data_IF_169661944493
#
_entry.id   IF_169661944493
#
_cell.length_a   1.000
_cell.length_b   1.000
_cell.length_c   1.000
_cell.angle_alpha   90.00
_cell.angle_beta   90.00
_cell.angle_gamma   90.00
#
_symmetry.space_group_name_H-M   'P 1'
#
loop_
_entity.id
_entity.type
_entity.pdbx_description
1 polymer ?
#
# COMPACT_ATOMS: atom_id res chain seq x y z
N UNK A 1 -15.63 17.19 8.88
CA UNK A 1 -16.06 16.67 7.45
C UNK A 1 -15.29 15.14 7.35
N UNK A 2 -16.38 14.97 6.26
CA UNK A 2 -15.94 13.25 6.12
C UNK A 2 -15.07 13.39 4.80
N UNK A 3 -13.83 12.33 4.89
CA UNK A 3 -13.19 12.53 3.95
C UNK A 3 -13.55 11.35 3.07
N UNK A 4 -13.75 11.56 2.16
CA UNK A 4 -14.20 10.41 1.30
C UNK A 4 -12.61 10.13 0.48
N UNK A 5 -12.94 8.93 1.42
CA UNK A 5 -11.68 7.91 0.73
C UNK A 5 -12.07 7.65 -0.91
N UNK A 6 -11.06 7.79 -1.87
CA UNK A 6 -10.86 7.19 -2.94
C UNK A 6 -10.73 6.17 -2.96
N UNK A 7 -11.68 5.00 -3.66
CA UNK A 7 -11.22 3.15 -4.18
C UNK A 7 -10.74 3.32 -5.18
N UNK A 8 -9.54 2.92 -5.56
CA UNK A 8 -9.16 2.63 -6.28
C UNK A 8 -10.00 1.64 -7.62
N UNK A 9 -9.40 1.42 -8.68
CA UNK A 9 -10.02 0.54 -9.21
C UNK A 9 -8.62 0.19 -10.31
N UNK A 10 -9.27 -0.74 -11.18
CA UNK A 10 -8.79 -1.71 -12.61
C UNK A 10 -8.59 -0.65 -13.03
N UNK A 11 -8.85 0.13 -12.88
CA UNK A 11 -8.55 1.90 -14.28
C UNK A 11 -7.24 2.48 -13.45
N UNK A 12 -7.28 2.15 -11.93
CA UNK A 12 -5.97 3.41 -11.71
C UNK A 12 -5.05 2.50 -11.50
N UNK A 13 -4.81 1.33 -11.64
CA UNK A 13 -3.21 0.43 -11.63
C UNK A 13 -3.13 -0.36 -12.62
N UNK A 14 -4.01 -0.69 -13.65
CA UNK A 14 -4.17 -2.30 -14.54
C UNK A 14 -4.01 -3.27 -13.87
N UNK A 15 -3.10 -4.12 -14.36
CA UNK A 15 -2.73 -5.39 -13.78
C UNK A 15 -2.17 -5.56 -12.72
N UNK A 16 -1.89 -6.17 -11.56
CA UNK A 16 -1.03 -5.84 -10.45
C UNK A 16 0.02 -7.08 -10.33
N UNK A 17 1.07 -6.85 -10.49
CA UNK A 17 1.75 -8.70 -10.03
C UNK A 17 2.87 -8.05 -8.93
N UNK A 18 2.56 -9.19 -8.36
CA UNK A 18 3.19 -9.82 -6.71
C UNK A 18 4.78 -9.76 -7.36
N UNK A 19 5.62 -8.87 -6.73
CA UNK A 19 7.24 -8.51 -6.44
C UNK A 19 7.88 -8.99 -5.48
N UNK A 20 7.07 -8.97 -4.25
CA UNK A 20 7.58 -9.51 -3.04
C UNK A 20 6.92 -8.68 -1.81
N UNK A 21 7.00 -9.28 -0.71
CA UNK A 21 7.05 -9.09 0.92
C UNK A 21 7.75 -7.88 0.90
N UNK A 22 7.67 -6.76 1.65
CA UNK A 22 8.61 -5.40 2.02
C UNK A 22 8.61 -5.45 3.18
N UNK A 23 7.57 -4.95 4.13
CA UNK A 23 8.06 -4.92 5.59
C UNK A 23 6.85 -5.49 6.15
N UNK A 24 7.04 -5.85 7.48
CA UNK A 24 5.72 -5.65 8.89
C UNK A 24 5.63 -4.22 9.35
N UNK A 25 4.21 -3.39 9.53
CA UNK A 25 3.75 -2.69 9.76
C UNK A 25 3.44 -3.16 11.66
N UNK A 26 3.97 -2.25 12.40
CA UNK A 26 3.88 -2.21 13.92
C UNK A 26 3.19 -0.94 14.30
N UNK A 27 2.46 -1.09 15.30
CA UNK A 27 1.57 0.06 15.87
C UNK A 27 1.98 -0.25 17.72
N UNK A 28 2.61 1.03 17.99
CA UNK A 28 2.99 1.57 19.14
C UNK A 28 4.00 1.07 19.93
N UNK A 29 3.98 1.36 21.30
CA UNK A 29 5.29 1.04 22.00
C UNK A 29 5.79 -0.75 21.97
N UNK A 30 4.47 -1.32 21.82
CA UNK A 30 4.57 -2.55 22.40
C UNK A 30 4.61 -3.80 20.92
N UNK A 31 5.31 -2.92 20.17
CA UNK A 31 5.71 -3.56 18.80
C UNK A 31 4.69 -4.37 18.09
N UNK A 32 3.59 -4.52 18.41
CA UNK A 32 2.37 -5.56 17.72
C UNK A 32 2.02 -5.19 16.20
N UNK A 33 2.39 -6.19 15.33
CA UNK A 33 2.01 -6.60 14.17
C UNK A 33 0.84 -6.10 13.83
N UNK A 34 0.32 -5.13 12.87
CA UNK A 34 -0.87 -4.59 11.89
C UNK A 34 -1.06 -4.54 11.19
N UNK A 35 -0.04 -5.12 9.71
CA UNK A 35 -0.44 -5.65 9.20
C UNK A 35 0.99 -5.78 8.30
N UNK A 36 1.11 -6.23 6.63
CA UNK A 36 2.26 -6.40 6.16
C UNK A 36 1.91 -5.85 5.14
N UNK A 37 3.42 -4.96 4.47
CA UNK A 37 3.51 -4.27 3.33
C UNK A 37 4.47 -4.95 2.08
N UNK A 38 3.13 -5.54 0.89
CA UNK A 38 3.52 -5.96 -0.15
C UNK A 38 3.87 -4.60 -1.47
N UNK A 39 4.89 -4.97 -2.52
CA UNK A 39 5.22 -4.66 -3.25
C UNK A 39 4.52 -5.44 -4.45
N UNK A 40 3.50 -4.65 -5.78
CA UNK A 40 2.63 -4.61 -6.34
C UNK A 40 3.51 -4.22 -7.87
N UNK A 41 3.84 -4.70 -8.97
CA UNK A 41 4.27 -4.32 -10.10
C UNK A 41 2.74 -3.32 -11.25
N UNK A 42 2.28 -2.03 -11.31
CA UNK A 42 1.46 -1.81 -11.65
C UNK A 42 1.72 -1.68 -13.45
N UNK A 43 0.56 -2.23 -13.93
CA UNK A 43 0.68 -2.39 -15.81
C UNK A 43 1.08 -1.33 -15.89
N UNK A 44 -0.46 -0.22 -15.57
CA UNK A 44 -0.98 1.15 -15.96
C UNK A 44 0.32 2.12 -16.00
N UNK A 45 0.97 1.98 -14.19
CA UNK A 45 2.05 3.18 -14.12
C UNK A 45 3.44 2.96 -14.80
N UNK A 46 3.68 1.90 -15.01
CA UNK A 46 4.75 0.78 -14.77
C UNK A 46 5.79 0.97 -13.30
N UNK A 47 5.31 1.08 -12.52
CA UNK A 47 5.73 1.17 -11.30
C UNK A 47 5.68 0.55 -10.09
N UNK A 48 6.52 0.34 -9.18
CA UNK A 48 5.94 -0.52 -7.95
C UNK A 48 5.09 0.13 -6.78
N UNK A 49 4.04 -0.08 -6.78
CA UNK A 49 3.21 0.36 -5.62
C UNK A 49 3.26 -0.38 -4.00
N UNK A 50 2.94 -0.20 -3.19
CA UNK A 50 3.21 -0.63 -1.85
C UNK A 50 1.51 -0.80 -1.44
N UNK A 51 1.44 -2.00 -0.98
CA UNK A 51 -0.01 -2.59 -0.45
C UNK A 51 -0.22 -3.11 0.94
N UNK A 52 -0.28 -2.31 1.57
CA UNK A 52 -1.14 -2.95 3.00
C UNK A 52 -2.01 -3.71 3.29
N UNK A 53 -1.75 -5.33 3.82
CA UNK A 53 -2.64 -5.75 4.05
C UNK A 53 -2.81 -6.11 5.52
N UNK A 54 -3.54 -5.75 6.23
CA UNK A 54 -3.84 -5.45 8.01
C UNK A 54 -4.00 -7.25 8.28
N UNK A 55 -3.17 -7.22 8.99
CA UNK A 55 -3.09 -8.60 9.99
C UNK A 55 -4.39 -9.38 10.37
N UNK A 56 -5.35 -8.65 10.16
CA UNK A 56 -6.99 -9.31 10.45
C UNK A 56 -7.26 -9.71 9.54
N UNK A 57 -6.26 -9.52 8.63
CA UNK A 57 -6.78 -10.13 7.15
C UNK A 57 -6.47 -11.85 6.74
N UNK A 58 -5.57 -11.64 8.13
CA UNK A 58 -4.97 -13.29 7.59
C UNK A 58 -3.55 -13.08 7.05
N UNK A 59 -2.64 -14.19 7.29
CA UNK A 59 -1.70 -14.05 6.15
C UNK A 59 -1.92 -14.39 5.00
N UNK A 60 -0.61 -13.87 4.19
CA UNK A 60 -1.09 -14.49 2.66
C UNK A 60 0.53 -14.44 2.13
N UNK A 61 0.73 -15.79 1.28
CA UNK A 61 1.61 -15.73 0.49
C UNK A 61 0.99 -16.30 -0.71
N UNK A 62 2.15 -15.09 -1.56
CA UNK A 62 2.08 -15.01 -3.15
C UNK A 62 3.66 -15.74 -3.57
N UNK A 63 3.51 -16.02 -5.16
CA UNK A 63 4.56 -16.06 -5.60
C UNK A 63 4.86 -15.23 -6.62
N UNK A 64 6.64 -14.67 -6.55
CA UNK A 64 6.69 -13.59 -7.74
C UNK A 64 6.03 -13.98 -9.12
N UNK A 65 5.51 -13.16 -9.94
CA UNK A 65 4.95 -13.19 -11.17
C UNK A 65 3.48 -13.21 -11.18
N UNK A 66 2.79 -13.27 -10.02
CA UNK A 66 1.52 -14.39 -9.45
C UNK A 66 0.75 -12.23 -9.95
N UNK A 67 -0.61 -12.92 -10.91
CA UNK A 67 -1.18 -11.69 -10.90
C UNK A 67 -2.04 -11.59 -9.69
N UNK A 68 -2.21 -10.42 -9.03
CA UNK A 68 -3.18 -10.09 -7.44
C UNK A 68 -4.41 -9.37 -8.12
N UNK A 69 -5.28 -9.57 -7.37
CA UNK A 69 -6.47 -8.85 -7.25
C UNK A 69 -6.92 -7.89 -5.78
N UNK A 70 -7.12 -6.87 -5.80
CA UNK A 70 -6.87 -5.93 -4.42
C UNK A 70 -8.71 -5.76 -4.39
N UNK A 71 -9.26 -6.49 -2.84
CA UNK A 71 -10.05 -6.65 -2.51
C UNK A 71 -10.32 -5.20 -1.39
N UNK A 72 -11.65 -4.36 -1.54
CA UNK A 72 -12.30 -3.36 -1.10
C UNK A 72 -10.57 -2.02 -0.56
N UNK A 73 -9.63 -1.95 -1.92
CA UNK A 73 -8.65 -1.27 -1.62
C UNK A 73 -8.99 0.49 -1.04
N UNK A 74 -8.27 0.85 -0.37
CA UNK A 74 -8.35 2.13 -0.25
C UNK A 74 -7.42 2.73 -0.34
N UNK A 75 -7.18 4.17 -0.83
CA UNK A 75 -5.95 5.24 -0.72
C UNK A 75 -6.07 5.43 0.69
N UNK A 76 -5.03 5.15 1.13
CA UNK A 76 -4.67 6.43 2.47
C UNK A 76 -2.96 7.46 2.19
N UNK A 77 -3.42 8.58 2.12
CA UNK A 77 -2.67 9.68 1.98
C UNK A 77 -1.75 9.32 2.73
N UNK A 78 -0.53 8.63 2.72
CA UNK A 78 1.19 8.49 3.29
C UNK A 78 1.64 9.83 3.24
N UNK A 79 1.51 10.83 4.03
CA UNK A 79 2.57 12.48 4.18
C UNK A 79 3.57 11.51 4.63
N UNK A 80 4.85 11.94 3.71
CA UNK A 80 5.90 11.59 3.96
C UNK A 80 6.39 13.41 3.98
N UNK A 81 6.79 13.65 5.65
CA UNK A 81 7.29 14.76 5.83
C UNK A 81 8.58 15.23 5.12
N UNK A 82 8.32 15.41 3.81
CA UNK A 82 9.58 16.46 3.02
C UNK A 82 9.41 17.78 4.10
N UNK A 83 10.39 17.80 4.99
CA UNK A 83 10.74 18.85 5.69
C UNK A 83 11.13 20.09 5.37
N UNK A 84 10.25 21.14 5.74
CA UNK A 84 9.84 22.42 5.02
C UNK A 84 11.11 22.58 5.00
N UNK A 85 10.73 22.94 3.64
CA UNK A 85 11.38 23.98 2.47
C UNK A 85 10.94 25.03 3.17
N UNK A 86 11.39 25.86 4.00
CA UNK A 86 11.32 27.38 4.53
C UNK A 86 11.08 28.12 3.36
N UNK A 87 10.42 28.29 2.45
CA UNK A 87 9.74 29.48 2.07
C UNK A 87 9.62 30.68 2.73
N UNK A 88 10.46 31.18 3.56
CA UNK A 88 10.83 32.49 4.11
C UNK A 88 10.42 33.27 2.28
N UNK A 89 9.24 33.98 2.85
CA UNK A 89 8.65 35.17 2.51
C UNK A 89 8.65 36.35 3.47
#
# INVERSE_FOLDING_TARGET
MSLKYVIPTTETFGKLTFEGKDHEVTSGYSRIATGVVYNLLSEKQAELIEVQILARAGSKNFETDTEIELINPRLEPTGRSTGDEAIAS
#
